data_IF_672732426541
#
_entry.id   IF_672732426541
#
_cell.length_a   1.000
_cell.length_b   1.000
_cell.length_c   1.000
_cell.angle_alpha   90.00
_cell.angle_beta   90.00
_cell.angle_gamma   90.00
#
_symmetry.space_group_name_H-M   'P 1'
#
loop_
_entity.id
_entity.type
_entity.pdbx_description
1 polymer ?
#
# COMPACT_ATOMS: atom_id res chain seq x y z
N UNK A 1 11.05 -1.87 -7.68
CA UNK A 1 10.90 -0.87 -7.82
C UNK A 1 12.04 -0.06 -8.83
N UNK A 2 13.30 -0.56 -8.52
CA UNK A 2 14.41 0.49 -9.47
C UNK A 2 14.29 0.12 -11.09
N UNK A 3 13.86 -0.95 -11.27
CA UNK A 3 13.91 -1.34 -13.04
C UNK A 3 12.36 -0.45 -13.48
N UNK A 4 11.16 -0.60 -12.52
CA UNK A 4 10.24 0.11 -12.79
C UNK A 4 10.64 1.82 -13.18
N UNK A 5 11.27 2.04 -12.06
CA UNK A 5 11.93 3.36 -12.04
C UNK A 5 12.85 3.65 -13.53
N UNK A 6 13.70 3.20 -13.95
CA UNK A 6 14.35 3.17 -15.12
C UNK A 6 13.64 2.41 -16.40
N UNK A 7 11.99 2.03 -16.32
CA UNK A 7 11.32 2.78 -17.28
C UNK A 7 10.85 1.39 -17.95
N UNK A 8 10.98 -0.17 -16.88
CA UNK A 8 10.43 -1.22 -17.12
C UNK A 8 8.53 -0.91 -17.08
N UNK A 9 7.63 -1.30 -18.09
CA UNK A 9 6.56 -0.92 -18.17
C UNK A 9 5.19 -1.74 -16.89
N UNK A 10 5.75 -3.24 -16.87
CA UNK A 10 4.70 -4.32 -16.32
C UNK A 10 6.23 -4.91 -15.01
N UNK A 11 5.58 -5.15 -14.19
CA UNK A 11 6.41 -5.89 -13.36
C UNK A 11 5.40 -7.02 -12.43
N UNK A 12 5.92 -8.48 -12.74
CA UNK A 12 5.26 -9.40 -12.81
C UNK A 12 5.75 -9.85 -11.14
N UNK A 13 4.31 -9.80 -10.37
CA UNK A 13 4.45 -9.78 -9.00
C UNK A 13 5.33 -11.55 -8.20
N UNK A 14 5.70 -11.55 -7.11
CA UNK A 14 6.38 -12.49 -6.77
C UNK A 14 5.93 -12.62 -5.19
N UNK A 15 5.06 -14.15 -4.69
CA UNK A 15 4.62 -14.07 -3.57
C UNK A 15 5.94 -14.68 -2.59
N UNK A 16 5.32 -14.56 -1.38
CA UNK A 16 6.08 -14.99 -0.79
C UNK A 16 6.87 -16.69 -0.50
N UNK A 17 6.15 -17.25 -1.32
CA UNK A 17 6.07 -18.62 -1.46
C UNK A 17 6.80 -19.44 -2.97
N UNK A 18 7.30 -17.99 -3.78
CA UNK A 18 8.22 -18.43 -4.72
C UNK A 18 9.10 -18.97 -4.45
N UNK A 19 9.70 -20.14 -5.22
CA UNK A 19 10.71 -21.20 -4.72
C UNK A 19 10.03 -22.78 -3.76
N UNK A 20 8.71 -21.96 -2.83
CA UNK A 20 8.40 -23.41 -1.48
C UNK A 20 7.18 -23.58 -2.20
N UNK A 21 6.49 -23.66 -2.79
CA UNK A 21 5.18 -24.45 -3.43
C UNK A 21 4.32 -22.93 -3.93
N UNK A 22 2.77 -23.29 -3.96
CA UNK A 22 1.64 -23.23 -4.60
C UNK A 22 1.24 -21.51 -3.57
N UNK A 23 1.23 -20.60 -4.09
CA UNK A 23 0.36 -19.74 -3.07
C UNK A 23 -0.59 -19.69 -2.50
N UNK A 24 -1.57 -19.70 -1.29
CA UNK A 24 -2.79 -19.44 -0.87
C UNK A 24 -3.17 -17.83 -1.25
N UNK A 25 -4.28 -17.88 -0.81
CA UNK A 25 -5.42 -16.38 -0.99
C UNK A 25 -4.51 -15.29 -0.11
N UNK A 26 -3.89 -15.64 1.10
CA UNK A 26 -3.09 -14.10 1.85
C UNK A 26 -2.01 -13.93 1.05
N UNK A 27 -0.63 -15.49 0.86
CA UNK A 27 0.25 -15.01 -0.41
C UNK A 27 0.06 -14.28 -1.21
N UNK A 28 -1.17 -14.93 -2.16
CA UNK A 28 -1.75 -13.41 -3.28
C UNK A 28 -2.21 -12.18 -2.67
N UNK A 29 -1.74 -11.71 -1.98
CA UNK A 29 -2.50 -10.57 -1.05
C UNK A 29 -1.11 -9.88 -1.04
N UNK A 30 -0.66 -10.31 -0.07
CA UNK A 30 0.78 -10.13 0.12
C UNK A 30 1.51 -9.73 -1.40
N UNK A 31 1.78 -10.42 -2.08
CA UNK A 31 2.22 -10.20 -3.35
C UNK A 31 1.56 -9.38 -4.18
N UNK A 32 0.67 -8.79 -4.49
CA UNK A 32 0.09 -7.85 -5.37
C UNK A 32 0.31 -6.25 -4.43
N UNK A 33 -0.01 -6.55 -2.77
CA UNK A 33 0.23 -5.32 -2.84
C UNK A 33 1.57 -4.65 -2.39
N UNK A 34 2.69 -5.60 -2.41
CA UNK A 34 4.22 -5.53 -2.30
C UNK A 34 4.47 -5.06 -3.61
N UNK A 35 3.58 -5.55 -4.91
CA UNK A 35 4.11 -4.71 -6.07
C UNK A 35 3.82 -3.50 -6.31
N UNK A 36 1.65 -3.54 -5.59
CA UNK A 36 1.53 -2.17 -5.73
C UNK A 36 2.23 -0.98 -5.65
N UNK A 37 3.05 -0.97 -4.35
CA UNK A 37 4.00 -0.49 -3.35
C UNK A 37 5.28 -0.18 -4.91
N UNK A 38 5.62 -1.36 -5.16
CA UNK A 38 6.70 -1.10 -5.83
C UNK A 38 6.68 -0.31 -7.06
N UNK A 39 5.07 -0.27 -7.72
CA UNK A 39 5.26 0.45 -8.63
C UNK A 39 4.35 1.56 -8.34
N UNK A 40 4.01 1.92 -7.67
CA UNK A 40 4.08 3.45 -7.06
C UNK A 40 5.44 4.16 -6.63
N UNK A 41 5.74 3.57 -6.27
CA UNK A 41 7.69 4.06 -5.77
C UNK A 41 8.23 4.46 -7.02
N UNK A 42 8.00 3.65 -7.77
CA UNK A 42 8.29 3.97 -9.57
C UNK A 42 7.90 4.82 -9.97
N UNK A 43 6.43 5.09 -9.57
CA UNK A 43 5.88 6.30 -10.89
C UNK A 43 6.47 7.44 -9.83
N UNK A 44 6.76 7.44 -8.27
CA UNK A 44 6.95 8.96 -7.91
C UNK A 44 8.56 9.12 -8.28
N UNK A 45 9.13 8.32 -8.38
CA UNK A 45 11.02 8.17 -8.39
C UNK A 45 10.52 8.77 -10.31
N UNK A 46 9.61 8.30 -10.88
CA UNK A 46 9.45 9.02 -12.35
C UNK A 46 8.92 10.16 -12.71
N UNK A 47 8.48 11.39 -11.33
CA UNK A 47 7.95 12.30 -11.37
C UNK A 47 6.38 12.42 -12.16
N UNK A 48 5.90 11.13 -12.20
CA UNK A 48 4.32 10.94 -13.12
C UNK A 48 3.41 11.57 -12.83
N UNK A 49 3.00 12.16 -13.55
CA UNK A 49 1.53 13.02 -13.08
C UNK A 49 0.54 11.85 -12.03
N UNK A 50 0.27 12.92 -11.03
CA UNK A 50 -0.42 12.39 -10.12
C UNK A 50 -0.10 11.17 -8.91
N UNK A 51 1.01 10.94 -9.04
CA UNK A 51 0.96 9.86 -8.31
C UNK A 51 1.64 10.40 -6.97
N UNK A 52 2.07 11.58 -6.56
CA UNK A 52 1.82 12.32 -5.82
C UNK A 52 1.21 12.72 -4.73
N UNK A 53 -0.14 12.90 -5.44
CA UNK A 53 -1.42 13.32 -4.57
C UNK A 53 -1.82 12.28 -3.70
N UNK A 54 -1.60 10.90 -3.96
CA UNK A 54 -2.33 10.01 -3.41
C UNK A 54 -1.65 10.13 -1.81
N UNK A 55 0.01 10.70 -1.80
CA UNK A 55 0.69 10.56 -0.84
C UNK A 55 0.78 11.57 0.31
N UNK A 56 0.35 12.54 -0.53
CA UNK A 56 0.45 13.56 -0.10
C UNK A 56 -1.22 13.94 0.94
N UNK A 57 -2.22 13.02 -0.28
CA UNK A 57 -3.47 13.35 0.73
C UNK A 57 -3.65 12.13 1.92
N UNK A 58 -2.44 11.44 1.74
CA UNK A 58 -2.78 10.61 2.84
C UNK A 58 -1.47 11.08 3.89
N UNK A 59 -0.71 11.41 3.79
CA UNK A 59 -0.33 12.28 4.56
C UNK A 59 -0.67 13.71 5.37
N UNK A 60 -1.91 13.73 4.51
CA UNK A 60 -2.54 15.13 5.08
C UNK A 60 -3.89 14.57 6.73
N UNK A 61 -4.37 13.29 5.77
CA UNK A 61 -5.11 12.57 6.80
C UNK A 61 -4.53 12.22 8.41
N UNK A 62 -3.23 11.59 7.90
CA UNK A 62 -2.21 11.45 9.18
C UNK A 62 -2.00 12.74 10.08
N UNK A 63 -1.67 13.80 9.69
CA UNK A 63 -1.44 14.99 10.36
C UNK A 63 -2.39 15.28 10.76
N UNK A 64 -4.04 15.35 10.32
CA UNK A 64 -5.36 15.75 10.71
C UNK A 64 -5.78 14.86 11.71
N UNK A 65 -5.49 13.94 12.21
CA UNK A 65 -6.01 12.66 12.95
C UNK A 65 -7.34 12.24 12.04
N UNK A 66 -7.72 12.08 10.76
CA UNK A 66 -8.49 11.72 9.80
C UNK A 66 -8.45 10.29 9.87
N UNK A 67 -8.23 8.98 11.05
CA UNK A 67 -8.42 7.85 10.80
C UNK A 67 -8.81 6.88 9.66
N UNK A 68 -10.22 7.50 9.52
CA UNK A 68 -10.94 6.80 8.68
C UNK A 68 -10.59 6.73 6.99
N UNK A 69 -10.14 7.95 6.70
CA UNK A 69 -9.53 8.93 5.69
C UNK A 69 -8.29 8.20 5.32
N UNK A 70 -7.53 8.14 6.11
CA UNK A 70 -6.07 7.38 6.29
C UNK A 70 -5.93 6.32 5.46
N UNK A 71 -6.80 5.69 6.42
CA UNK A 71 -7.05 3.93 5.70
C UNK A 71 -7.68 3.62 4.45
N UNK A 72 -8.95 4.25 4.56
CA UNK A 72 -9.32 4.35 2.74
C UNK A 72 -8.47 5.03 2.06
N UNK A 73 -7.09 5.53 2.12
CA UNK A 73 -6.11 5.72 1.35
C UNK A 73 -5.40 4.88 0.67
N UNK A 74 -4.84 4.00 2.02
CA UNK A 74 -3.98 3.17 2.31
C UNK A 74 -4.13 2.38 0.97
N UNK A 75 -3.11 0.96 0.75
CA UNK A 75 -3.08 0.54 -0.49
C UNK A 75 -4.08 -0.85 0.07
N UNK A 76 -3.60 -1.10 1.65
CA UNK A 76 -4.82 -2.21 1.66
C UNK A 76 -5.38 -1.46 3.09
N UNK A 77 -6.54 -1.35 2.73
CA UNK A 77 -7.47 -0.31 3.56
C UNK A 77 -7.65 -1.20 5.27
N UNK A 78 -8.07 -2.53 4.59
CA UNK A 78 -8.33 -3.57 5.87
C UNK A 78 -7.21 -3.79 6.44
N UNK A 79 -6.27 -3.84 6.11
CA UNK A 79 -4.83 -4.44 6.94
C UNK A 79 -4.52 -2.76 7.83
N UNK A 80 -4.72 -2.12 7.39
CA UNK A 80 -4.43 -0.79 7.94
C UNK A 80 -5.09 -0.36 9.14
N UNK A 81 -6.83 -0.71 8.76
CA UNK A 81 -7.51 -0.92 10.05
C UNK A 81 -7.14 -1.99 11.00
N UNK A 82 -7.21 -3.19 10.70
CA UNK A 82 -6.38 -4.26 11.70
C UNK A 82 -5.46 -3.83 12.19
N UNK A 83 -4.09 -3.00 11.84
CA UNK A 83 -3.30 -2.65 13.05
C UNK A 83 -3.87 -1.91 13.89
N UNK A 84 -4.28 -0.62 13.17
CA UNK A 84 -5.07 0.51 14.56
C UNK A 84 -5.63 -0.49 15.55
N UNK A 85 -6.34 -1.02 14.91
CA UNK A 85 -7.23 -1.72 15.82
C UNK A 85 -6.75 -2.74 17.04
N UNK A 86 -5.74 -3.77 16.65
CA UNK A 86 -5.17 -3.72 17.62
C UNK A 86 -4.76 -3.43 19.10
N UNK A 87 -4.43 -2.06 18.97
CA UNK A 87 -4.34 -0.97 20.21
C UNK A 87 -5.33 -0.10 20.72
N UNK A 88 -5.85 0.55 19.85
CA UNK A 88 -6.86 1.03 19.48
C UNK A 88 -8.85 0.82 19.58
N UNK A 89 -8.96 -0.35 19.50
CA UNK A 89 -10.35 -0.81 18.62
C UNK A 89 -11.42 0.08 19.10
N UNK A 90 -11.53 0.77 20.18
CA UNK A 90 -12.40 2.03 20.22
C UNK A 90 -13.27 2.79 18.85
N UNK A 91 -14.21 2.94 18.69
CA UNK A 91 -14.47 4.02 17.33
C UNK A 91 -14.32 5.24 17.74
N UNK A 92 -14.26 5.86 19.09
CA UNK A 92 -13.87 7.48 19.28
C UNK A 92 -12.28 6.99 19.03
N UNK A 93 -11.81 6.55 18.60
CA UNK A 93 -10.14 6.75 18.41
C UNK A 93 -9.71 6.54 16.78
N UNK A 94 -11.50 6.56 16.33
CA UNK A 94 -11.26 6.40 14.63
C UNK A 94 -11.82 7.89 14.30
N UNK A 95 -12.82 8.34 15.19
CA UNK A 95 -13.21 10.14 14.95
C UNK A 95 -12.33 10.68 14.38
#
# INVERSE_FOLDING_TARGET
AMIGWFGTAMLCYVTPKEHLGLPNKEDVRVGVITYKIAAHAADLAKGHPGAQKRDDALSKARFEFRWRDQFNLSLDPERAMEYHDETLPAEGAKT
#
